data_IF_975165399442
#
_entry.id   IF_975165399442
#
_cell.length_a   1.000
_cell.length_b   1.000
_cell.length_c   1.000
_cell.angle_alpha   90.00
_cell.angle_beta   90.00
_cell.angle_gamma   90.00
#
_symmetry.space_group_name_H-M   'P 1'
#
loop_
_entity.id
_entity.type
_entity.pdbx_description
1 polymer ?
#
# COMPACT_ATOMS: atom_id res chain seq x y z
N UNK A 1 7.44 -16.18 -17.83
CA UNK A 1 8.83 -16.56 -17.24
C UNK A 1 9.27 -15.31 -16.56
N UNK A 2 8.91 -14.62 -15.72
CA UNK A 2 9.65 -13.49 -14.67
C UNK A 2 10.81 -14.48 -14.28
N UNK A 3 11.92 -14.54 -14.36
CA UNK A 3 13.29 -14.48 -13.69
C UNK A 3 13.83 -13.33 -12.88
N UNK A 4 13.77 -13.23 -11.47
CA UNK A 4 14.62 -12.56 -10.48
C UNK A 4 14.91 -13.50 -9.74
N UNK A 5 15.86 -13.86 -9.26
CA UNK A 5 16.69 -14.88 -8.99
C UNK A 5 16.72 -14.59 -7.34
N UNK A 6 16.53 -13.24 -7.03
CA UNK A 6 16.74 -13.34 -5.55
C UNK A 6 15.51 -13.50 -4.67
N UNK A 7 14.07 -13.33 -5.60
CA UNK A 7 12.50 -13.47 -5.05
C UNK A 7 12.21 -14.42 -5.43
N UNK A 8 12.89 -15.79 -6.26
CA UNK A 8 12.14 -16.47 -6.78
C UNK A 8 11.73 -17.73 -6.08
N UNK A 9 12.49 -17.37 -4.25
CA UNK A 9 12.42 -18.37 -3.21
C UNK A 9 10.93 -17.89 -2.50
N UNK A 10 10.40 -16.49 -2.44
CA UNK A 10 9.33 -16.43 -2.28
C UNK A 10 8.28 -15.77 -3.01
N UNK A 11 8.20 -15.70 -4.46
CA UNK A 11 6.72 -15.51 -5.29
C UNK A 11 6.67 -16.58 -5.98
N UNK A 12 5.60 -17.46 -5.78
CA UNK A 12 5.75 -18.65 -6.94
C UNK A 12 4.31 -18.71 -7.72
N UNK A 13 4.63 -18.30 -8.98
CA UNK A 13 3.29 -18.08 -10.41
C UNK A 13 3.33 -19.82 -10.76
N UNK A 14 2.29 -20.11 -10.29
CA UNK A 14 1.59 -21.03 -10.94
C UNK A 14 0.95 -21.08 -11.99
N UNK A 15 1.60 -21.86 -13.31
CA UNK A 15 1.05 -21.66 -14.65
C UNK A 15 -0.29 -21.95 -14.70
N UNK A 16 -0.75 -21.70 -15.57
CA UNK A 16 -2.17 -22.14 -16.77
C UNK A 16 -2.40 -20.93 -17.52
N UNK A 17 -1.34 -21.05 -18.73
CA UNK A 17 -2.21 -20.26 -19.77
C UNK A 17 -1.17 -18.30 -19.23
N UNK A 18 -0.14 -18.38 -19.53
CA UNK A 18 0.78 -17.33 -19.56
C UNK A 18 1.06 -16.60 -21.04
N UNK A 19 -0.34 -16.37 -21.73
CA UNK A 19 -0.12 -14.87 -22.93
C UNK A 19 -0.73 -13.79 -21.71
N UNK A 20 -1.45 -13.72 -20.91
CA UNK A 20 -1.39 -12.26 -20.08
C UNK A 20 -0.52 -11.61 -19.48
N UNK A 21 0.67 -12.07 -19.29
CA UNK A 21 1.64 -11.84 -18.74
C UNK A 21 2.98 -11.29 -19.54
N UNK A 22 2.80 -11.69 -21.28
CA UNK A 22 3.88 -10.99 -22.08
C UNK A 22 3.93 -9.49 -22.13
N UNK A 23 5.01 -9.33 -21.47
CA UNK A 23 5.49 -7.58 -21.74
C UNK A 23 5.44 -7.49 -20.47
N UNK A 24 5.18 -7.97 -19.33
CA UNK A 24 4.98 -6.97 -18.29
C UNK A 24 6.22 -7.03 -17.29
N UNK A 25 7.14 -6.09 -16.76
CA UNK A 25 8.23 -5.63 -16.33
C UNK A 25 8.21 -6.19 -14.52
N UNK A 26 8.63 -6.65 -13.81
CA UNK A 26 8.76 -7.01 -12.55
C UNK A 26 9.85 -5.81 -11.83
N UNK A 27 9.59 -5.29 -11.16
CA UNK A 27 10.41 -4.52 -10.44
C UNK A 27 10.46 -4.48 -8.95
N UNK A 28 11.13 -4.05 -7.96
CA UNK A 28 11.08 -3.75 -6.54
C UNK A 28 11.09 -2.71 -5.65
N UNK A 29 11.25 -1.71 -6.69
CA UNK A 29 11.13 -0.58 -6.43
C UNK A 29 10.53 0.50 -7.29
N UNK A 30 9.97 1.31 -6.58
CA UNK A 30 9.52 2.68 -7.49
C UNK A 30 9.88 3.09 -8.28
N UNK A 31 9.75 3.66 -10.18
CA UNK A 31 10.34 4.25 -10.86
C UNK A 31 9.48 5.64 -10.64
N UNK A 32 10.31 6.41 -10.75
CA UNK A 32 9.55 8.01 -10.86
C UNK A 32 9.40 8.49 -12.50
N UNK A 33 8.37 8.67 -12.63
CA UNK A 33 8.00 9.69 -14.06
C UNK A 33 9.25 10.64 -13.98
N UNK A 34 9.79 11.20 -15.24
CA UNK A 34 10.53 11.97 -15.93
C UNK A 34 10.01 13.63 -15.13
N UNK A 35 8.74 13.59 -15.03
CA UNK A 35 7.92 15.21 -15.03
C UNK A 35 7.82 14.86 -13.46
N UNK A 36 8.09 13.95 -12.81
CA UNK A 36 7.84 14.02 -11.29
C UNK A 36 8.80 14.56 -10.56
N UNK A 37 8.46 15.47 -9.77
CA UNK A 37 9.88 15.86 -8.58
C UNK A 37 9.65 15.30 -7.35
N UNK A 38 10.92 14.19 -7.06
CA UNK A 38 11.50 13.70 -5.70
C UNK A 38 11.68 15.10 -4.77
N UNK A 39 10.74 15.25 -3.36
CA UNK A 39 11.41 15.95 -2.20
C UNK A 39 12.23 15.55 -1.90
N UNK A 40 12.83 16.75 -1.17
CA UNK A 40 14.34 16.50 -0.73
C UNK A 40 14.18 15.38 0.79
N UNK A 41 15.32 15.02 0.84
CA UNK A 41 15.24 14.06 2.01
C UNK A 41 15.50 14.77 3.23
N UNK A 42 14.50 14.12 3.89
CA UNK A 42 14.23 14.34 5.48
C UNK A 42 15.30 14.19 6.62
N UNK A 43 15.21 14.66 7.68
CA UNK A 43 16.40 14.91 8.15
C UNK A 43 16.78 13.85 9.06
N UNK A 44 15.94 13.09 9.44
CA UNK A 44 16.23 11.76 10.37
C UNK A 44 16.08 12.28 11.81
N UNK A 45 16.59 10.94 12.68
CA UNK A 45 16.95 11.22 13.84
C UNK A 45 19.12 10.52 14.14
N UNK A 46 18.89 11.17 15.13
CA UNK A 46 20.64 10.75 15.97
C UNK A 46 20.55 9.74 16.52
N UNK A 47 20.04 8.95 16.78
CA UNK A 47 20.07 7.41 17.30
C UNK A 47 20.75 6.55 16.47
N UNK A 48 21.66 6.37 17.97
CA UNK A 48 22.67 5.04 17.44
C UNK A 48 21.98 3.60 17.40
N UNK A 49 22.52 2.32 15.87
CA UNK A 49 22.38 1.42 16.47
C UNK A 49 20.60 1.36 15.88
N UNK A 50 19.46 0.74 17.04
CA UNK A 50 18.28 0.88 16.71
C UNK A 50 17.50 2.08 17.62
N UNK A 51 16.59 2.45 17.05
CA UNK A 51 15.49 3.42 17.73
C UNK A 51 14.66 2.89 18.78
N UNK A 52 14.75 3.33 20.39
CA UNK A 52 14.42 1.99 21.17
C UNK A 52 13.75 3.16 22.32
N UNK A 53 14.13 4.17 22.72
CA UNK A 53 13.78 5.56 23.69
C UNK A 53 13.00 6.79 22.96
N UNK A 54 11.65 6.23 22.47
CA UNK A 54 11.08 7.23 21.99
C UNK A 54 11.14 9.04 21.97
N UNK A 55 11.42 9.15 23.60
CA UNK A 55 11.71 10.40 23.86
C UNK A 55 12.67 10.73 23.62
N UNK A 56 13.84 10.04 22.99
CA UNK A 56 15.20 10.39 22.36
C UNK A 56 14.90 10.85 20.72
N UNK A 57 13.98 9.85 20.10
CA UNK A 57 13.99 9.66 18.69
C UNK A 57 13.01 10.84 18.24
N UNK A 58 13.80 11.41 17.33
CA UNK A 58 13.02 12.27 16.58
C UNK A 58 11.45 11.76 15.65
N UNK A 59 11.92 10.94 15.16
CA UNK A 59 11.16 9.98 14.43
C UNK A 59 10.03 9.30 15.06
N UNK A 60 10.24 8.49 16.32
CA UNK A 60 9.18 8.85 16.95
C UNK A 60 8.53 9.55 17.63
N UNK A 61 8.71 11.21 18.06
CA UNK A 61 7.88 12.39 17.93
C UNK A 61 7.32 12.57 16.87
N UNK A 62 8.01 12.42 15.49
CA UNK A 62 6.22 12.45 14.10
C UNK A 62 5.23 11.64 14.10
N UNK A 63 5.64 10.32 14.95
CA UNK A 63 4.44 9.40 14.73
C UNK A 63 3.66 9.37 16.41
N UNK A 64 3.97 10.79 17.30
CA UNK A 64 2.58 11.18 17.86
C UNK A 64 3.65 10.66 19.47
N UNK A 65 5.15 10.41 19.83
CA UNK A 65 5.78 10.44 20.49
C UNK A 65 5.67 8.85 21.15
N UNK A 66 5.77 8.34 19.96
CA UNK A 66 5.64 6.33 20.56
C UNK A 66 6.03 5.90 18.74
N UNK A 67 6.71 4.99 18.76
CA UNK A 67 7.10 4.16 18.15
C UNK A 67 5.55 3.28 17.35
N UNK A 68 5.55 3.36 15.56
CA UNK A 68 4.20 2.85 15.33
C UNK A 68 4.84 1.39 14.74
N UNK A 69 5.82 0.73 15.66
CA UNK A 69 5.66 -0.57 15.36
C UNK A 69 6.67 -1.11 16.43
N UNK A 70 5.41 -2.30 17.12
CA UNK A 70 6.27 -3.29 17.96
C UNK A 70 7.87 -4.33 17.55
N UNK A 71 8.36 -4.54 18.47
CA UNK A 71 9.62 -5.72 17.82
C UNK A 71 9.43 -7.22 17.95
N UNK A 72 8.51 -7.58 17.40
CA UNK A 72 7.44 -8.96 17.31
C UNK A 72 7.75 -9.39 16.02
N UNK A 73 7.92 -10.48 15.53
CA UNK A 73 7.96 -11.51 14.27
C UNK A 73 8.56 -10.07 13.37
N UNK A 74 9.33 -9.80 13.66
CA UNK A 74 10.45 -8.95 12.58
C UNK A 74 9.48 -7.38 12.60
N UNK A 75 8.91 -6.79 13.23
CA UNK A 75 8.02 -5.71 13.07
C UNK A 75 6.50 -5.64 12.86
N UNK A 76 5.62 -5.43 13.13
CA UNK A 76 4.36 -5.39 13.29
C UNK A 76 3.72 -3.74 13.77
N UNK A 77 2.46 -3.36 12.77
CA UNK A 77 2.62 -2.34 12.75
C UNK A 77 0.98 -2.73 14.24
N UNK A 78 1.11 -1.58 14.61
CA UNK A 78 0.14 -1.82 16.31
C UNK A 78 -0.97 -1.54 16.04
N UNK A 79 -1.06 -0.04 15.10
CA UNK A 79 -2.60 0.18 14.60
C UNK A 79 -2.52 0.82 13.40
N UNK A 80 -3.31 1.18 12.67
CA UNK A 80 -3.97 2.14 11.42
C UNK A 80 -3.40 3.65 12.21
N UNK A 81 -2.38 4.44 11.49
CA UNK A 81 -2.35 5.54 11.42
C UNK A 81 -2.68 6.16 9.97
N UNK A 82 -2.85 7.51 10.49
CA UNK A 82 -3.01 8.67 8.99
C UNK A 82 -1.99 8.51 7.89
N UNK A 83 -0.74 8.74 8.84
CA UNK A 83 0.85 8.03 8.15
C UNK A 83 1.74 7.64 8.77
N UNK A 84 2.38 6.80 8.90
CA UNK A 84 3.63 6.27 9.61
C UNK A 84 5.03 7.06 8.92
N UNK A 85 5.51 7.35 10.05
CA UNK A 85 7.09 7.94 9.74
C UNK A 85 8.01 6.62 10.42
N UNK A 86 8.53 6.48 9.24
CA UNK A 86 9.95 5.77 9.11
C UNK A 86 10.99 6.61 9.57
N UNK A 87 12.09 5.81 10.14
CA UNK A 87 13.53 6.03 10.00
C UNK A 87 13.78 6.31 8.39
N UNK A 88 14.13 7.49 8.07
CA UNK A 88 14.76 7.31 6.88
C UNK A 88 16.53 7.13 6.35
N UNK A 89 17.23 8.15 5.51
CA UNK A 89 18.56 7.32 5.42
C UNK A 89 19.78 8.17 6.07
N UNK A 90 18.89 9.72 6.29
CA UNK A 90 19.78 10.54 7.56
C UNK A 90 19.59 9.89 9.03
N UNK A 91 19.20 8.69 9.33
CA UNK A 91 18.85 8.73 10.38
C UNK A 91 20.45 8.02 10.61
N UNK A 92 20.78 7.83 12.07
CA UNK A 92 21.87 7.57 12.41
C UNK A 92 21.62 6.04 13.15
N UNK A 93 20.36 5.44 13.45
CA UNK A 93 20.10 4.49 13.23
C UNK A 93 20.23 3.17 12.28
N UNK A 94 20.66 1.95 12.29
CA UNK A 94 20.82 1.04 10.98
C UNK A 94 19.52 0.60 10.74
N UNK A 95 19.85 -0.49 9.67
CA UNK A 95 19.02 -1.26 8.86
C UNK A 95 17.66 -2.29 9.72
N UNK A 96 18.45 -2.72 10.75
CA UNK A 96 18.15 -3.56 12.12
C UNK A 96 16.96 -2.94 12.67
N UNK A 97 16.48 -1.52 12.50
CA UNK A 97 15.72 -0.42 13.47
C UNK A 97 14.55 -0.87 13.12
N UNK A 98 13.74 -1.56 14.42
CA UNK A 98 12.35 -1.59 13.92
C UNK A 98 11.29 -0.75 13.47
N UNK A 99 11.54 0.47 13.50
CA UNK A 99 11.31 1.61 12.92
C UNK A 99 11.77 1.94 11.09
N UNK A 100 12.22 0.79 10.93
CA UNK A 100 12.67 0.35 9.21
C UNK A 100 11.66 -0.45 8.72
N UNK A 101 10.22 -1.12 9.55
CA UNK A 101 9.75 -2.36 9.13
C UNK A 101 9.49 -2.37 7.76
N UNK A 102 8.64 -1.59 7.08
CA UNK A 102 8.23 -1.71 5.40
C UNK A 102 9.74 -1.59 4.48
N UNK A 103 10.75 -1.20 5.12
CA UNK A 103 12.37 -1.14 4.54
C UNK A 103 12.49 -2.54 4.24
N UNK A 104 12.27 -3.31 5.18
CA UNK A 104 12.50 -5.36 5.13
C UNK A 104 12.70 -5.69 3.85
N UNK A 105 12.28 -5.46 2.85
CA UNK A 105 11.72 -6.01 1.78
C UNK A 105 10.30 -7.33 2.25
N UNK A 106 9.98 -8.52 1.16
CA UNK A 106 9.01 -9.26 1.31
C UNK A 106 9.63 -10.36 2.37
N UNK A 107 8.84 -11.13 3.34
CA UNK A 107 9.05 -12.24 4.06
C UNK A 107 7.87 -12.74 4.18
N UNK A 108 7.25 -13.19 3.43
CA UNK A 108 6.01 -14.10 3.24
C UNK A 108 6.10 -14.67 1.45
N UNK A 109 6.33 -16.02 1.61
CA UNK A 109 6.12 -16.50 0.45
C UNK A 109 4.66 -16.84 -0.10
N UNK A 110 4.61 -15.90 -0.87
CA UNK A 110 3.66 -15.57 -1.75
C UNK A 110 3.10 -16.50 -3.31
N UNK A 111 2.16 -16.51 -3.26
CA UNK A 111 1.81 -17.40 -4.58
C UNK A 111 0.81 -16.60 -5.32
N UNK A 112 0.75 -16.68 -6.87
CA UNK A 112 0.35 -15.45 -7.68
C UNK A 112 -0.71 -16.81 -8.10
N UNK A 113 -2.13 -16.59 -8.11
CA UNK A 113 -2.64 -17.64 -8.78
C UNK A 113 -4.36 -17.47 -9.52
N UNK A 114 -4.87 -18.26 -10.17
CA UNK A 114 -5.89 -17.99 -11.32
C UNK A 114 -7.40 -18.25 -10.23
N UNK A 115 -8.54 -17.33 -10.07
CA UNK A 115 -9.53 -17.15 -9.85
C UNK A 115 -10.36 -17.05 -10.82
N UNK A 116 -11.77 -18.01 -10.71
CA UNK A 116 -12.71 -18.21 -11.55
C UNK A 116 -13.36 -16.95 -11.95
N UNK A 117 -13.41 -15.64 -11.16
CA UNK A 117 -14.27 -14.77 -11.52
C UNK A 117 -13.72 -13.27 -11.35
N UNK A 118 -12.29 -12.97 -10.70
CA UNK A 118 -11.74 -12.17 -10.64
C UNK A 118 -10.36 -11.99 -10.96
N UNK A 119 -9.90 -12.77 -12.16
CA UNK A 119 -8.53 -12.91 -12.84
C UNK A 119 -7.36 -13.94 -11.98
N UNK A 120 -6.13 -12.77 -12.07
CA UNK A 120 -5.69 -13.25 -11.24
C UNK A 120 -5.86 -12.82 -9.43
N UNK A 121 -5.07 -13.88 -8.47
CA UNK A 121 -5.17 -13.58 -6.98
C UNK A 121 -3.84 -13.68 -6.68
N UNK A 122 -3.47 -13.31 -4.86
CA UNK A 122 -2.27 -13.58 -4.43
C UNK A 122 -3.01 -14.14 -3.17
N UNK A 123 -2.30 -15.41 -2.55
CA UNK A 123 -2.51 -15.63 -1.28
C UNK A 123 -0.82 -16.13 -0.99
N UNK A 124 -0.84 -16.62 0.28
CA UNK A 124 0.47 -16.62 1.31
C UNK A 124 0.64 -18.35 1.59
N UNK A 125 1.75 -18.87 1.48
CA UNK A 125 1.71 -20.35 1.91
C UNK A 125 2.18 -20.36 3.22
N UNK A 126 2.47 -19.05 4.29
CA UNK A 126 2.86 -18.92 5.35
C UNK A 126 2.25 -18.18 6.02
N UNK A 127 1.96 -18.43 7.28
CA UNK A 127 0.91 -17.80 8.21
C UNK A 127 1.20 -16.22 8.38
N UNK A 128 0.60 -15.22 8.61
CA UNK A 128 0.29 -13.79 8.31
C UNK A 128 -0.36 -13.47 9.93
N UNK A 129 0.87 -12.73 10.75
CA UNK A 129 0.07 -12.21 11.82
C UNK A 129 -0.75 -10.78 11.81
N UNK A 130 -1.32 -10.55 12.24
CA UNK A 130 -2.47 -9.11 11.93
C UNK A 130 -1.09 -8.21 12.45
N UNK A 131 -1.07 -6.91 11.23
CA UNK A 131 -0.45 -6.06 11.51
C UNK A 131 1.25 -6.28 10.92
N UNK A 132 1.42 -7.43 10.37
CA UNK A 132 2.57 -8.11 9.51
C UNK A 132 2.69 -7.38 8.02
N UNK A 133 3.94 -6.41 7.56
CA UNK A 133 4.25 -6.15 6.31
C UNK A 133 3.63 -7.09 5.28
N UNK A 134 2.86 -7.12 4.48
CA UNK A 134 2.57 -7.63 3.22
C UNK A 134 3.89 -7.09 1.89
N UNK A 135 3.59 -6.32 1.77
CA UNK A 135 4.11 -5.99 0.15
C UNK A 135 4.06 -4.32 0.56
N UNK A 136 4.88 -3.71 0.03
CA UNK A 136 4.63 -2.55 -1.23
C UNK A 136 4.02 -2.65 -2.09
N UNK A 137 2.97 -1.09 -2.61
CA UNK A 137 2.30 -1.14 -3.54
C UNK A 137 3.90 -0.56 -4.93
N UNK A 138 4.45 -1.13 -5.87
CA UNK A 138 5.26 -0.76 -6.63
C UNK A 138 4.67 -0.81 -7.98
N UNK A 139 5.18 0.44 -8.58
CA UNK A 139 4.68 0.73 -10.30
C UNK A 139 5.64 2.05 -10.21
N UNK A 140 5.09 2.59 -11.29
CA UNK A 140 5.50 4.13 -11.96
C UNK A 140 5.07 4.90 -11.08
N UNK A 141 5.63 5.93 -10.52
CA UNK A 141 5.05 7.23 -9.63
C UNK A 141 5.00 7.79 -10.89
N UNK A 142 4.09 8.70 -10.60
CA UNK A 142 3.36 9.69 -12.44
C UNK A 142 2.45 10.83 -11.37
N UNK A 143 1.94 12.07 -11.80
CA UNK A 143 1.25 12.77 -11.77
C UNK A 143 -0.44 12.32 -12.02
N UNK A 144 -1.06 12.48 -11.79
CA UNK A 144 -2.74 11.82 -12.23
C UNK A 144 -2.83 12.44 -13.36
N UNK A 145 -2.86 13.27 -13.22
CA UNK A 145 -2.98 14.17 -15.37
C UNK A 145 -2.44 13.50 -15.97
N UNK A 146 -0.96 12.69 -16.07
CA UNK A 146 -0.34 12.50 -17.05
C UNK A 146 -0.71 10.88 -17.06
N UNK A 147 -1.75 10.45 -16.70
CA UNK A 147 -1.96 8.56 -16.59
C UNK A 147 -2.58 8.91 -18.46
N UNK A 148 -1.95 7.77 -19.04
CA UNK A 148 -2.56 7.34 -20.17
C UNK A 148 -3.92 6.64 -19.76
N UNK A 149 -4.95 7.33 -20.61
CA UNK A 149 -6.14 7.41 -20.70
C UNK A 149 -7.15 6.10 -21.39
N UNK A 150 -6.08 4.66 -21.07
CA UNK A 150 -6.25 3.40 -21.48
C UNK A 150 -7.22 3.19 -20.47
N UNK A 151 -8.56 2.96 -21.20
CA UNK A 151 -9.87 2.54 -20.06
C UNK A 151 -9.54 0.97 -19.49
N UNK A 152 -8.55 0.40 -20.35
CA UNK A 152 -8.22 -1.10 -19.67
C UNK A 152 -7.56 -1.25 -18.73
N UNK A 153 -6.61 -0.23 -18.35
CA UNK A 153 -5.84 0.01 -17.87
C UNK A 153 -6.46 0.00 -16.09
N UNK A 154 -6.26 -1.17 -15.41
CA UNK A 154 -6.85 -1.21 -13.63
C UNK A 154 -6.03 -1.28 -13.16
N UNK A 155 -5.31 -0.86 -12.87
CA UNK A 155 -3.81 -1.31 -11.86
C UNK A 155 -3.06 0.44 -11.61
N UNK A 156 -3.79 1.22 -11.52
CA UNK A 156 -3.45 2.54 -11.00
C UNK A 156 -4.31 2.94 -9.63
N UNK A 157 -2.89 3.05 -8.97
CA UNK A 157 -3.35 3.47 -7.33
C UNK A 157 -3.25 4.79 -6.78
N UNK A 158 -4.02 5.40 -6.48
CA UNK A 158 -3.88 6.82 -6.52
C UNK A 158 -3.53 7.23 -5.02
N UNK A 159 -2.23 8.13 -4.77
CA UNK A 159 -1.95 8.20 -3.02
C UNK A 159 -2.60 9.39 -2.81
N UNK A 160 -3.93 9.27 -2.49
CA UNK A 160 -4.48 9.84 -1.02
C UNK A 160 -4.54 9.43 -0.05
N UNK A 161 -3.45 9.72 1.32
CA UNK A 161 -3.52 9.20 2.45
C UNK A 161 -5.04 9.77 3.65
N UNK A 162 -5.29 10.60 3.02
CA UNK A 162 -6.69 11.03 3.52
C UNK A 162 -7.77 10.65 3.28
N UNK A 163 -8.36 9.88 2.14
CA UNK A 163 -9.48 8.79 1.69
C UNK A 163 -8.51 7.43 2.39
N UNK A 164 -7.66 7.21 2.36
CA UNK A 164 -6.92 5.83 2.94
C UNK A 164 -7.37 5.97 4.45
N UNK A 165 -7.32 7.11 5.33
CA UNK A 165 -8.61 7.29 6.62
C UNK A 165 -9.77 7.03 6.75
N UNK A 166 -10.19 7.65 5.57
CA UNK A 166 -12.04 7.85 5.63
C UNK A 166 -12.17 6.52 5.79
N UNK A 167 -11.74 5.69 5.06
CA UNK A 167 -11.93 4.29 4.61
C UNK A 167 -11.75 3.63 5.80
N UNK A 168 -11.17 3.88 6.39
CA UNK A 168 -10.62 2.96 7.93
C UNK A 168 -11.67 3.36 8.85
N UNK A 169 -12.09 4.90 8.30
CA UNK A 169 -13.56 5.16 9.37
C UNK A 169 -14.38 4.56 9.35
N UNK A 170 -14.62 4.52 8.47
CA UNK A 170 -16.43 3.67 8.04
C UNK A 170 -16.24 2.34 8.17
N UNK A 171 -15.21 1.50 8.86
CA UNK A 171 -14.86 0.57 9.50
C UNK A 171 -14.95 0.68 10.95
N UNK A 172 -14.14 1.84 11.44
CA UNK A 172 -13.85 2.04 13.33
C UNK A 172 -15.39 2.18 13.67
N UNK A 173 -16.67 2.04 13.49
CA UNK A 173 -17.48 1.43 14.20
C UNK A 173 -17.54 1.11 15.50
N UNK A 174 -16.01 0.12 15.48
CA UNK A 174 -15.85 -0.30 16.65
C UNK A 174 -13.93 -0.19 17.60
N UNK A 175 -13.35 0.62 17.29
CA UNK A 175 -12.28 1.26 18.27
C UNK A 175 -12.03 3.03 17.85
N UNK A 176 -12.06 3.40 19.01
CA UNK A 176 -11.88 4.93 18.71
C UNK A 176 -11.49 5.94 18.15
N UNK A 177 -11.50 7.05 18.24
CA UNK A 177 -10.93 8.03 17.31
C UNK A 177 -9.21 8.03 17.22
N UNK A 178 -8.97 7.98 15.93
CA UNK A 178 -7.53 7.81 15.42
C UNK A 178 -6.88 9.35 15.53
N UNK A 179 -6.04 9.90 16.40
CA UNK A 179 -5.18 11.09 16.43
C UNK A 179 -4.78 11.52 15.50
N UNK A 180 -5.57 13.06 14.68
CA UNK A 180 -4.71 13.46 13.49
C UNK A 180 -3.40 14.19 13.97
N UNK A 181 -2.38 14.08 13.00
CA UNK A 181 -1.11 14.62 13.30
C UNK A 181 -1.42 15.82 12.80
N UNK A 182 -0.49 17.32 13.52
CA UNK A 182 -0.83 18.68 13.78
C UNK A 182 0.02 19.10 12.23
N UNK A 183 -0.12 18.56 11.36
CA UNK A 183 0.55 18.51 9.62
C UNK A 183 -0.51 19.15 9.02
N UNK A 184 -1.88 18.46 9.58
CA UNK A 184 -3.20 19.08 8.27
C UNK A 184 -3.74 19.48 8.66
N UNK A 185 -3.41 21.12 8.99
CA UNK A 185 -3.93 22.20 9.53
C UNK A 185 -4.00 23.12 8.34
N UNK A 186 -3.60 22.73 7.41
CA UNK A 186 -4.42 23.37 6.12
C UNK A 186 -5.66 23.89 5.83
N UNK A 187 -6.38 25.06 5.81
CA UNK A 187 -7.15 25.73 5.34
C UNK A 187 -8.16 24.94 4.71
N UNK A 188 -9.26 24.94 4.81
CA UNK A 188 -10.65 24.17 4.18
C UNK A 188 -10.77 24.87 3.20
N UNK A 189 -10.36 25.70 2.03
CA UNK A 189 -10.32 26.55 1.54
C UNK A 189 -9.85 26.20 -0.28
N UNK A 190 -8.86 25.23 -0.13
CA UNK A 190 -8.43 24.18 -1.20
C UNK A 190 -9.28 23.71 -1.90
N UNK A 191 -10.08 23.65 -3.30
CA UNK A 191 -11.06 23.37 -4.25
C UNK A 191 -10.46 21.59 -4.03
N UNK A 192 -11.41 20.84 -3.92
CA UNK A 192 -11.26 19.64 -4.17
C UNK A 192 -10.38 18.69 -5.59
N UNK A 193 -9.72 18.62 -5.32
CA UNK A 193 -8.22 18.41 -6.52
C UNK A 193 -8.01 17.36 -6.02
N UNK A 194 -8.42 15.90 -6.74
CA UNK A 194 -8.09 14.92 -6.96
C UNK A 194 -6.39 14.76 -6.21
N UNK A 195 -6.32 13.30 -5.72
CA UNK A 195 -4.37 12.73 -5.24
C UNK A 195 -4.13 13.35 -7.15
N UNK A 196 -2.99 14.29 -6.23
CA UNK A 196 -2.12 15.07 -7.36
C UNK A 196 -0.69 13.43 -8.13
N UNK A 197 -0.77 12.65 -7.24
CA UNK A 197 0.01 11.41 -7.45
C UNK A 197 -0.61 10.39 -7.83
N UNK A 198 -0.04 9.33 -8.21
CA UNK A 198 -0.87 7.62 -8.40
C UNK A 198 0.39 6.58 -8.88
N UNK A 199 0.99 5.77 -8.65
CA UNK A 199 1.29 4.80 -8.88
C UNK A 199 0.51 3.73 -10.11
N UNK A 200 1.05 3.66 -11.23
CA UNK A 200 0.76 3.12 -12.27
C UNK A 200 1.98 1.40 -12.12
N UNK A 201 0.63 0.41 -12.10
CA UNK A 201 1.27 -0.74 -12.12
C UNK A 201 0.28 -1.19 -13.26
N UNK A 202 0.27 -0.92 -14.38
CA UNK A 202 -0.29 -1.36 -15.46
C UNK A 202 0.78 -2.34 -16.12
N UNK A 203 2.26 -1.84 -16.56
CA UNK A 203 3.01 -2.26 -17.56
C UNK A 203 4.14 -2.67 -16.77
N UNK A 204 4.68 -2.33 -15.43
CA UNK A 204 5.44 -2.33 -14.74
C UNK A 204 5.21 -1.86 -13.05
N UNK A 205 5.83 -3.15 -12.41
CA UNK A 205 5.50 -3.21 -10.97
C UNK A 205 5.85 -4.56 -10.38
N UNK A 206 5.37 -4.49 -9.03
CA UNK A 206 5.42 -5.89 -8.41
C UNK A 206 4.12 -6.49 -8.27
N UNK A 207 3.96 -7.80 -6.81
CA UNK A 207 3.17 -8.83 -6.76
C UNK A 207 1.85 -8.14 -6.35
N UNK A 208 2.08 -6.66 -6.17
CA UNK A 208 1.04 -5.97 -5.56
C UNK A 208 -0.22 -6.09 -6.33
N UNK A 209 -0.02 -5.72 -7.52
CA UNK A 209 -1.18 -5.78 -7.84
C UNK A 209 -1.74 -6.79 -8.25
N UNK A 210 -1.61 -7.26 -8.06
CA UNK A 210 -2.90 -8.72 -8.50
C UNK A 210 -3.26 -9.37 -7.21
N UNK A 211 -3.24 -8.17 -5.98
CA UNK A 211 -3.65 -8.20 -4.81
C UNK A 211 -5.72 -7.73 -5.21
N UNK A 212 -6.59 -8.52 -5.42
CA UNK A 212 -7.76 -8.07 -5.54
C UNK A 212 -8.85 -7.36 -4.29
N UNK A 213 -9.74 -6.44 -4.83
CA UNK A 213 -10.91 -5.97 -3.91
C UNK A 213 -11.37 -7.75 -3.03
N UNK A 214 -11.09 -6.84 -1.74
CA UNK A 214 -12.64 -7.15 -1.04
C UNK A 214 -13.44 -6.34 -0.51
N UNK A 215 -14.63 -6.54 -0.12
CA UNK A 215 -16.06 -5.55 0.87
C UNK A 215 -15.15 -5.86 2.33
N UNK A 216 -15.10 -7.41 2.32
CA UNK A 216 -14.25 -7.70 3.75
C UNK A 216 -12.91 -7.94 3.69
N UNK A 217 -12.15 -7.27 3.36
CA UNK A 217 -10.56 -7.56 2.91
C UNK A 217 -9.89 -7.66 4.38
N UNK A 218 -8.67 -8.70 4.45
CA UNK A 218 -7.61 -9.28 5.33
C UNK A 218 -6.48 -8.37 5.45
N UNK A 219 -6.38 -7.73 4.34
CA UNK A 219 -5.46 -6.39 4.23
C UNK A 219 -5.88 -5.00 4.51
N UNK A 220 -4.91 -3.92 4.96
CA UNK A 220 -5.46 -2.62 4.85
C UNK A 220 -3.99 -1.83 4.13
N UNK A 221 -4.62 -0.20 3.61
CA UNK A 221 -3.33 0.07 3.01
C UNK A 221 -2.69 1.04 4.15
N UNK A 222 -1.29 1.30 4.55
CA UNK A 222 -0.95 2.17 5.30
C UNK A 222 -0.09 3.38 4.52
N UNK A 223 -0.36 4.82 4.48
CA UNK A 223 0.67 5.85 3.66
C UNK A 223 2.10 5.68 5.07
N UNK A 224 3.55 5.29 4.41
CA UNK A 224 4.77 5.37 4.98
C UNK A 224 5.54 6.38 4.30
N UNK A 225 6.31 7.12 4.94
CA UNK A 225 7.31 8.26 5.20
C UNK A 225 8.54 7.92 5.66
N UNK A 226 9.48 7.93 4.71
CA UNK A 226 10.60 7.86 5.40
C UNK A 226 11.78 8.52 4.87
N UNK A 227 12.09 8.24 3.79
CA UNK A 227 12.87 9.42 3.00
C UNK A 227 13.11 10.68 2.87
N UNK A 228 11.32 11.30 2.32
CA UNK A 228 11.03 12.92 2.35
C UNK A 228 9.76 12.22 3.52
N UNK A 229 9.38 13.84 3.59
CA UNK A 229 7.80 13.79 4.77
C UNK A 229 6.68 14.49 3.64
N UNK A 230 6.77 14.47 2.56
CA UNK A 230 5.82 14.85 1.57
C UNK A 230 4.56 14.02 1.58
N UNK A 231 3.53 14.05 1.77
CA UNK A 231 2.75 13.47 2.03
C UNK A 231 1.56 12.75 0.74
N UNK A 232 2.19 13.62 -0.46
CA UNK A 232 1.62 13.58 -1.58
C UNK A 232 2.32 12.47 -2.47
N UNK A 233 3.49 12.26 -2.15
CA UNK A 233 4.66 11.11 -2.32
C UNK A 233 4.58 9.90 -2.07
N UNK A 234 3.60 9.60 -0.70
CA UNK A 234 3.73 8.70 0.44
C UNK A 234 3.84 7.37 -0.45
N UNK A 235 4.67 7.01 0.67
CA UNK A 235 4.75 4.96 0.02
C UNK A 235 3.65 4.39 0.49
N UNK A 236 2.91 3.32 -0.33
CA UNK A 236 1.56 2.78 -0.03
C UNK A 236 1.75 1.23 0.33
N UNK A 237 1.69 0.73 1.62
CA UNK A 237 2.38 -0.36 2.15
C UNK A 237 0.80 -1.13 2.09
N UNK A 238 0.83 -2.55 2.33
CA UNK A 238 -0.20 -3.32 2.48
C UNK A 238 0.48 -4.04 3.85
N UNK A 239 -0.49 -3.88 5.09
CA UNK A 239 0.00 -4.47 6.07
C UNK A 239 -2.09 -5.59 6.45
N UNK A 240 -1.51 -6.68 6.91
CA UNK A 240 -2.16 -7.61 7.15
C UNK A 240 -3.01 -7.27 8.13
N UNK A 241 -4.73 -6.82 8.21
CA UNK A 241 -5.72 -6.45 8.86
C UNK A 241 -6.12 -7.50 10.24
N UNK A 242 -5.70 -8.73 9.51
CA UNK A 242 -6.39 -10.50 10.32
C UNK A 242 -5.03 -10.75 10.50
N UNK A 243 -5.18 -11.60 11.48
CA UNK A 243 -4.00 -13.49 11.08
C UNK A 243 -4.55 -13.65 9.92
N UNK A 244 -3.96 -14.29 9.22
CA UNK A 244 -4.23 -14.87 7.83
C UNK A 244 -3.73 -16.44 7.88
N UNK A 245 -4.90 -17.29 7.90
CA UNK A 245 -3.82 -18.54 7.56
C UNK A 245 -3.56 -18.76 5.98
N UNK A 246 -2.27 -19.81 6.33
CA UNK A 246 -1.81 -20.43 4.62
C UNK A 246 -2.94 -20.22 3.76
N UNK A 247 -2.63 -19.98 2.56
CA UNK A 247 -3.43 -20.06 1.33
C UNK A 247 -4.85 -19.05 1.33
N UNK A 248 -5.15 -18.71 2.16
CA UNK A 248 -6.16 -17.96 2.47
C UNK A 248 -6.41 -16.49 1.08
N UNK A 249 -6.56 -16.33 0.17
CA UNK A 249 -6.32 -15.53 -0.43
C UNK A 249 -6.05 -13.60 0.36
N UNK A 250 -5.11 -13.26 -0.32
CA UNK A 250 -5.01 -11.82 0.26
C UNK A 250 -5.44 -10.24 -0.23
N UNK A 251 -6.43 -9.51 0.16
CA UNK A 251 -7.10 -8.77 -0.13
C UNK A 251 -7.32 -7.06 0.43
N UNK A 252 -7.78 -6.37 0.16
CA UNK A 252 -7.71 -5.15 0.58
C UNK A 252 -9.05 -4.47 -0.43
N UNK A 253 -9.95 -3.21 0.38
CA UNK A 253 -11.05 -2.35 -0.52
C UNK A 253 -9.83 -1.22 -1.31
N UNK A 254 -10.32 -1.62 -2.26
CA UNK A 254 -10.09 -0.38 -3.76
C UNK A 254 -10.77 0.75 -3.40
N UNK A 255 -11.90 1.11 -2.84
CA UNK A 255 -11.68 2.09 -1.96
C UNK A 255 -12.70 3.12 -3.01
N UNK A 256 -13.04 2.74 -4.34
CA UNK A 256 -13.99 3.25 -4.99
C UNK A 256 -15.11 3.66 -4.30
N UNK A 257 -15.73 4.74 -5.20
CA UNK A 257 -16.86 5.16 -4.76
C UNK A 257 -17.77 4.62 -5.41
N UNK A 258 -18.99 4.77 -5.60
CA UNK A 258 -20.16 3.69 -6.44
C UNK A 258 -20.89 5.13 -7.51
N UNK A 259 -20.53 4.58 -8.66
CA UNK A 259 -20.68 5.32 -9.75
C UNK A 259 -19.89 6.66 -9.76
N UNK A 260 -18.77 6.41 -9.29
CA UNK A 260 -17.75 7.16 -9.81
C UNK A 260 -16.51 6.99 -11.10
N UNK A 261 -16.63 6.05 -11.29
CA UNK A 261 -16.03 5.79 -13.08
C UNK A 261 -17.26 6.31 -14.03
N UNK A 262 -16.54 7.32 -14.96
CA UNK A 262 -17.24 7.37 -16.14
C UNK A 262 -16.53 6.57 -17.34
N UNK A 263 -17.54 6.40 -18.33
CA UNK A 263 -17.15 5.78 -19.50
C UNK A 263 -17.03 7.19 -20.29
N UNK A 264 -16.11 6.28 -21.64
CA UNK A 264 -16.30 7.51 -23.15
C UNK A 264 -17.32 8.31 -23.04
N UNK A 265 -18.42 6.94 -23.31
CA UNK A 265 -19.57 7.52 -23.45
C UNK A 265 -20.47 8.46 -22.55
N UNK A 266 -19.48 9.18 -21.72
CA UNK A 266 -20.18 10.22 -20.34
C UNK A 266 -21.44 9.36 -19.62
N UNK A 267 -21.26 8.22 -19.68
CA UNK A 267 -21.97 7.29 -18.68
C UNK A 267 -21.51 6.85 -17.75
N UNK A 268 -22.26 6.54 -16.50
CA UNK A 268 -21.46 5.76 -14.77
C UNK A 268 -20.91 4.36 -16.15
N UNK A 269 -19.97 3.87 -15.79
CA UNK A 269 -19.56 2.24 -16.22
C UNK A 269 -19.48 1.66 -14.67
N UNK A 270 -20.28 0.45 -14.49
CA UNK A 270 -20.31 -0.08 -13.78
C UNK A 270 -19.54 -1.65 -13.87
N UNK A 271 -19.41 -2.24 -12.35
CA UNK A 271 -18.00 -3.07 -12.72
C UNK A 271 -18.68 -3.88 -11.53
N UNK A 272 -19.30 -5.71 -11.60
CA UNK A 272 -19.71 -6.11 -10.79
C UNK A 272 -18.78 -6.79 -9.68
N UNK A 273 -19.08 -6.78 -8.18
CA UNK A 273 -18.23 -7.21 -7.20
C UNK A 273 -18.50 -8.96 -7.03
N UNK A 274 -16.94 -9.76 -7.07
CA UNK A 274 -17.16 -10.84 -7.05
C UNK A 274 -16.24 -11.52 -5.38
N UNK A 275 -16.26 -10.82 -4.45
CA UNK A 275 -14.85 -10.73 -3.42
C UNK A 275 -15.75 -12.07 -2.85
N UNK A 276 -17.15 -12.64 -2.80
CA UNK A 276 -18.13 -13.29 -1.78
C UNK A 276 -18.08 -13.19 -0.85
N UNK A 277 -17.92 -12.08 -0.11
CA UNK A 277 -18.19 -11.73 1.18
C UNK A 277 -19.94 -11.61 1.29
N UNK A 278 -20.04 -11.96 2.70
CA UNK A 278 -21.66 -11.83 3.12
C UNK A 278 -22.63 -10.62 2.55
N UNK A 279 -21.48 -9.60 3.15
CA UNK A 279 -21.92 -7.50 3.06
C UNK A 279 -21.68 -7.18 1.68
N UNK A 280 -20.91 -8.30 1.05
CA UNK A 280 -20.19 -7.44 -0.52
C UNK A 280 -21.55 -6.37 -1.05
N UNK A 281 -20.83 -5.26 -1.70
CA UNK A 281 -21.57 -3.99 -2.13
C UNK A 281 -21.78 -4.22 -3.39
N UNK A 282 -22.45 -5.17 -3.88
CA UNK A 282 -22.31 -5.97 -5.34
C UNK A 282 -21.75 -5.32 -6.36
N UNK A 283 -21.15 -4.06 -6.37
CA UNK A 283 -20.05 -3.38 -7.49
C UNK A 283 -18.58 -2.94 -6.74
N UNK A 284 -17.89 -2.95 -8.04
CA UNK A 284 -16.60 -2.33 -7.58
C UNK A 284 -16.58 -0.70 -7.66
N UNK A 285 -17.30 -0.09 -8.74
CA UNK A 285 -17.71 1.02 -8.69
C UNK A 285 -18.92 0.92 -9.68
#
# INVERSE_FOLDING_TARGET
MIYDCDDVLLILFIYCECDDMAGYKYIKSIKVSKNVVVPGSASGCNCKGSCVDPRNCACARLNGSDFPYVHRDGGRLIEPKAVVFECGPNCGCGSGCVNRTSQKGLRYRLEVFRTPKKGWAVRSWDYIPSGALVCEYIGILKKTDDVDSNPENNYIFDIDCLQTMKGIGRRERRVGEVAMPSLLDKDDDDKDSGPEFCIDAGSTGNVARFINHSCQPNLFVQCVLSVHHDITQARVILFAADNIPPLKELTYDYGYELDSVMGPDGKVKKLACYCGAPDCRQRLF
#
